data_IF_195816749792
#
_entry.id   IF_195816749792
#
_cell.length_a   1.000
_cell.length_b   1.000
_cell.length_c   1.000
_cell.angle_alpha   90.00
_cell.angle_beta   90.00
_cell.angle_gamma   90.00
#
_symmetry.space_group_name_H-M   'P 1'
#
loop_
_entity.id
_entity.type
_entity.pdbx_description
1 polymer ?
#
# COMPACT_ATOMS: atom_id res chain seq x y z
N UNK A 1 -46.73 -5.93 -12.13
CA UNK A 1 -47.15 -6.38 -13.45
C UNK A 1 -48.52 -5.65 -13.87
N UNK A 2 -48.83 -5.34 -14.98
CA UNK A 2 -48.19 -5.51 -15.96
C UNK A 2 -47.53 -3.97 -16.50
N UNK A 3 -46.55 -3.65 -16.75
CA UNK A 3 -46.46 -2.87 -18.39
C UNK A 3 -47.20 -2.01 -19.36
N UNK A 4 -46.69 -1.27 -20.01
CA UNK A 4 -45.23 -0.54 -20.64
C UNK A 4 -46.19 -0.18 -21.83
N UNK A 5 -45.46 0.75 -22.47
CA UNK A 5 -45.72 1.45 -23.84
C UNK A 5 -44.27 2.96 -23.84
N UNK A 6 -43.92 2.22 -25.31
CA UNK A 6 -42.27 3.10 -25.86
C UNK A 6 -42.72 4.09 -26.55
N UNK A 7 -41.45 5.12 -27.23
CA UNK A 7 -41.33 5.58 -28.41
C UNK A 7 -40.67 7.14 -28.26
N UNK A 8 -40.32 7.76 -28.44
CA UNK A 8 -38.24 7.41 -29.40
C UNK A 8 -38.36 8.78 -30.16
N UNK A 9 -36.81 9.12 -30.59
CA UNK A 9 -35.90 8.92 -30.54
C UNK A 9 -34.82 10.49 -30.50
N UNK A 10 -33.56 10.06 -31.25
CA UNK A 10 -32.58 11.50 -31.52
C UNK A 10 -32.12 12.12 -30.69
N UNK A 11 -31.04 12.55 -30.61
CA UNK A 11 -29.28 12.20 -31.27
C UNK A 11 -28.54 13.16 -30.56
N UNK A 12 -27.46 12.34 -30.87
CA UNK A 12 -26.22 12.86 -30.50
C UNK A 12 -25.16 11.67 -30.00
N UNK A 13 -23.95 11.13 -30.72
CA UNK A 13 -22.68 10.49 -29.51
C UNK A 13 -21.57 11.50 -30.38
N UNK A 14 -20.34 11.09 -30.43
CA UNK A 14 -19.29 11.00 -30.64
C UNK A 14 -18.42 10.02 -30.23
N UNK A 15 -17.47 9.39 -31.15
CA UNK A 15 -16.81 7.86 -30.99
C UNK A 15 -15.77 7.55 -29.66
N UNK A 16 -15.55 6.61 -29.95
CA UNK A 16 -14.48 5.56 -29.54
C UNK A 16 -13.48 5.99 -30.05
N UNK A 17 -11.77 6.25 -29.05
CA UNK A 17 -10.70 6.62 -29.25
C UNK A 17 -10.19 5.38 -28.78
N UNK A 18 -9.64 4.54 -29.01
CA UNK A 18 -8.43 3.92 -28.89
C UNK A 18 -6.64 3.78 -29.01
N UNK A 19 -5.92 4.99 -28.31
CA UNK A 19 -4.70 4.64 -28.86
C UNK A 19 -3.88 4.68 -27.41
N UNK A 20 -3.09 4.31 -27.26
CA UNK A 20 -1.91 3.88 -26.32
C UNK A 20 -0.64 5.01 -26.50
N UNK A 21 0.27 4.82 -25.43
CA UNK A 21 1.74 5.40 -25.54
C UNK A 21 1.65 6.59 -24.61
N UNK A 22 2.02 6.61 -23.28
CA UNK A 22 2.90 7.84 -22.93
C UNK A 22 4.14 7.30 -21.97
N UNK A 23 5.18 6.73 -22.88
CA UNK A 23 6.06 6.28 -21.70
C UNK A 23 7.44 7.60 -22.05
N UNK A 24 8.06 7.29 -20.78
CA UNK A 24 9.57 8.20 -20.81
C UNK A 24 9.52 9.10 -20.88
N UNK A 25 8.75 10.44 -19.60
CA UNK A 25 8.84 11.57 -19.35
C UNK A 25 9.17 12.12 -18.06
N UNK A 26 10.19 11.60 -17.18
CA UNK A 26 10.47 11.68 -16.14
C UNK A 26 11.89 10.73 -15.45
N UNK A 27 12.66 10.47 -16.18
CA UNK A 27 13.18 10.14 -15.92
C UNK A 27 15.22 11.13 -16.50
N UNK A 28 15.15 12.55 -16.09
CA UNK A 28 16.29 12.93 -16.27
C UNK A 28 17.13 13.63 -15.06
N UNK A 29 16.85 13.76 -14.26
CA UNK A 29 17.49 13.86 -12.67
C UNK A 29 17.45 12.87 -11.43
N UNK A 30 18.65 12.36 -11.73
CA UNK A 30 19.77 11.49 -11.23
C UNK A 30 21.23 11.35 -11.56
N UNK A 31 21.62 11.83 -12.19
CA UNK A 31 22.77 11.95 -12.20
C UNK A 31 23.87 12.94 -11.30
N UNK A 32 24.65 12.64 -10.42
CA UNK A 32 25.34 13.59 -9.70
C UNK A 32 26.69 14.21 -11.09
N UNK A 33 27.05 15.33 -11.16
CA UNK A 33 28.08 15.79 -11.73
C UNK A 33 29.24 15.47 -11.25
N UNK A 34 30.24 15.09 -12.00
CA UNK A 34 32.13 14.83 -11.86
C UNK A 34 32.63 14.47 -13.01
N UNK A 35 32.95 16.12 -13.90
CA UNK A 35 34.19 16.28 -14.10
C UNK A 35 35.26 15.90 -15.04
N UNK A 36 35.69 16.46 -16.05
CA UNK A 36 37.05 16.55 -16.79
C UNK A 36 37.05 15.83 -18.03
N UNK A 37 36.13 16.25 -19.47
CA UNK A 37 37.76 16.34 -20.03
C UNK A 37 37.66 15.77 -21.45
N UNK A 38 37.61 15.91 -22.67
CA UNK A 38 38.22 16.07 -23.98
C UNK A 38 37.41 15.25 -25.31
N UNK A 39 37.15 16.02 -25.99
CA UNK A 39 37.32 15.44 -27.62
C UNK A 39 36.00 14.49 -28.08
N UNK A 40 34.91 15.83 -28.58
CA UNK A 40 34.11 15.35 -29.66
C UNK A 40 34.63 14.73 -31.06
N UNK A 41 34.04 13.79 -31.47
CA UNK A 41 33.86 13.44 -33.27
C UNK A 41 33.46 12.13 -33.46
N UNK A 42 33.16 12.19 -34.24
CA UNK A 42 32.26 11.12 -35.17
C UNK A 42 30.82 10.84 -34.34
N UNK A 43 29.72 11.40 -35.28
CA UNK A 43 28.45 11.09 -35.65
C UNK A 43 28.04 10.13 -36.50
N UNK A 44 28.08 8.84 -36.32
CA UNK A 44 27.72 7.50 -37.00
C UNK A 44 26.38 7.45 -36.27
N UNK A 45 25.28 6.87 -37.44
CA UNK A 45 23.92 6.52 -37.02
C UNK A 45 24.19 5.22 -36.00
N UNK A 46 23.54 5.32 -34.71
CA UNK A 46 23.11 4.33 -34.12
C UNK A 46 21.51 3.77 -34.71
N UNK A 47 22.62 2.67 -35.31
CA UNK A 47 21.39 1.53 -35.74
C UNK A 47 20.74 0.42 -34.78
N UNK A 48 19.64 1.08 -34.14
CA UNK A 48 19.09 0.29 -33.17
C UNK A 48 19.30 -1.31 -33.39
N UNK A 49 19.83 -2.07 -32.17
CA UNK A 49 20.12 -3.74 -32.48
C UNK A 49 18.82 -4.54 -32.57
N UNK A 50 18.26 -4.99 -33.17
CA UNK A 50 17.57 -6.32 -33.48
C UNK A 50 17.32 -7.33 -32.03
N UNK A 51 16.47 -7.49 -31.28
CA UNK A 51 16.74 -8.11 -29.92
C UNK A 51 17.65 -9.28 -29.80
N UNK A 52 17.42 -10.22 -30.86
CA UNK A 52 18.58 -11.23 -30.61
C UNK A 52 20.39 -10.51 -30.92
N UNK A 53 20.78 -8.97 -31.14
CA UNK A 53 21.99 -9.43 -30.46
C UNK A 53 22.20 -8.64 -28.89
N UNK A 54 21.49 -8.35 -28.69
CA UNK A 54 21.47 -7.83 -27.01
C UNK A 54 21.85 -8.50 -26.17
N UNK A 55 21.10 -9.82 -26.37
CA UNK A 55 21.26 -11.34 -25.78
C UNK A 55 22.84 -11.90 -26.11
N UNK A 56 22.93 -11.69 -27.29
CA UNK A 56 24.63 -11.74 -28.17
C UNK A 56 25.80 -11.04 -27.22
N UNK A 57 25.66 -9.46 -26.70
CA UNK A 57 26.17 -8.82 -26.00
C UNK A 57 26.08 -8.98 -24.54
N UNK A 58 25.14 -9.13 -23.90
CA UNK A 58 25.59 -10.02 -22.36
C UNK A 58 25.94 -10.81 -21.94
N UNK A 59 25.76 -12.33 -22.79
CA UNK A 59 26.58 -13.04 -22.96
C UNK A 59 27.94 -12.65 -22.98
N UNK A 60 28.46 -11.92 -23.01
CA UNK A 60 30.11 -11.57 -23.20
C UNK A 60 30.13 -10.39 -21.80
N UNK A 61 30.22 -10.32 -20.79
CA UNK A 61 29.94 -9.84 -19.23
C UNK A 61 29.99 -10.85 -18.48
N UNK A 62 31.61 -11.18 -18.35
CA UNK A 62 32.02 -12.39 -17.08
C UNK A 62 30.73 -12.13 -16.34
N UNK A 63 30.05 -12.90 -15.78
CA UNK A 63 29.66 -13.06 -14.35
C UNK A 63 28.14 -12.98 -13.70
N UNK A 64 27.82 -12.32 -15.52
CA UNK A 64 26.29 -12.16 -15.28
C UNK A 64 25.41 -13.54 -16.00
N UNK A 65 24.79 -13.87 -14.93
CA UNK A 65 23.98 -15.20 -14.99
C UNK A 65 22.72 -15.04 -16.40
N UNK A 66 22.51 -15.73 -16.99
CA UNK A 66 21.13 -15.32 -18.24
C UNK A 66 19.56 -15.70 -17.14
N UNK A 67 19.72 -16.59 -16.00
CA UNK A 67 19.21 -17.21 -15.55
C UNK A 67 18.49 -16.01 -14.33
N UNK A 68 19.13 -15.00 -14.00
CA UNK A 68 18.95 -14.15 -12.98
C UNK A 68 18.27 -12.94 -13.60
N UNK A 69 18.64 -12.88 -14.79
CA UNK A 69 17.87 -12.05 -16.06
C UNK A 69 16.46 -12.37 -15.90
N UNK A 70 16.19 -13.86 -15.87
CA UNK A 70 14.42 -14.23 -15.85
C UNK A 70 13.87 -13.80 -14.69
N UNK A 71 14.42 -14.26 -13.36
CA UNK A 71 13.95 -13.69 -12.24
C UNK A 71 13.73 -12.09 -12.17
N UNK A 72 14.86 -11.54 -13.02
CA UNK A 72 14.30 -10.35 -13.38
C UNK A 72 12.75 -9.79 -14.03
N UNK A 73 12.55 -10.58 -14.78
CA UNK A 73 11.54 -10.50 -15.76
C UNK A 73 10.08 -11.61 -14.90
N UNK A 74 10.17 -11.81 -14.06
CA UNK A 74 9.05 -13.03 -13.55
C UNK A 74 8.61 -12.14 -12.06
N UNK A 75 9.28 -10.87 -11.72
CA UNK A 75 8.71 -9.77 -10.73
C UNK A 75 7.41 -9.33 -11.52
N UNK A 76 6.71 -10.03 -12.79
CA UNK A 76 5.66 -9.40 -13.08
C UNK A 76 4.53 -10.87 -12.74
N UNK A 77 4.90 -11.76 -12.03
CA UNK A 77 3.93 -13.11 -12.30
C UNK A 77 3.46 -13.27 -10.95
N UNK A 78 2.90 -12.40 -9.99
CA UNK A 78 1.75 -12.17 -8.97
C UNK A 78 2.10 -13.24 -7.66
N UNK A 79 0.94 -13.79 -7.00
CA UNK A 79 1.23 -14.72 -5.96
C UNK A 79 1.80 -16.06 -6.05
N UNK A 80 2.98 -15.96 -5.63
CA UNK A 80 3.47 -17.93 -5.55
C UNK A 80 2.40 -18.73 -5.09
N UNK A 81 2.95 -20.10 -5.46
CA UNK A 81 1.82 -21.12 -5.44
C UNK A 81 1.72 -21.39 -3.79
N UNK A 82 3.25 -21.27 -3.14
CA UNK A 82 3.00 -21.32 -1.77
C UNK A 82 2.71 -20.29 -0.85
N UNK A 83 2.72 -18.72 -1.10
CA UNK A 83 1.97 -17.68 -0.73
C UNK A 83 0.37 -17.75 -0.67
N UNK A 84 -0.07 -18.04 -2.06
CA UNK A 84 -1.55 -18.25 -2.46
C UNK A 84 -2.22 -19.28 -1.41
N UNK A 85 -1.56 -20.63 -1.01
CA UNK A 85 -1.78 -21.74 -0.42
C UNK A 85 -1.75 -21.53 0.97
N UNK A 86 -0.96 -20.51 1.37
CA UNK A 86 -0.91 -19.73 2.80
C UNK A 86 -2.12 -19.20 2.99
N UNK A 87 -2.45 -17.68 2.38
CA UNK A 87 -3.22 -17.08 2.50
C UNK A 87 -5.37 -17.34 2.33
N UNK A 88 -5.12 -18.43 0.91
CA UNK A 88 -6.46 -19.08 0.52
C UNK A 88 -6.54 -19.96 2.07
N UNK A 89 -6.40 -20.14 3.34
CA UNK A 89 -6.45 -20.58 4.44
C UNK A 89 -6.85 -19.77 5.62
N UNK A 90 -6.67 -18.34 5.60
CA UNK A 90 -6.52 -17.43 6.10
C UNK A 90 -7.91 -17.57 6.58
N UNK A 91 -8.51 -16.83 8.11
CA UNK A 91 -10.32 -16.19 8.06
C UNK A 91 -10.63 -15.49 6.85
N UNK A 92 -9.72 -14.50 6.79
CA UNK A 92 -9.90 -12.92 6.34
C UNK A 92 -8.52 -13.10 5.51
N UNK A 93 -8.56 -13.56 3.95
CA UNK A 93 -7.77 -13.67 3.21
C UNK A 93 -7.40 -12.18 2.37
N UNK A 94 -6.40 -11.45 2.59
CA UNK A 94 -5.88 -9.99 1.87
C UNK A 94 -6.12 -10.78 0.61
N UNK A 95 -6.19 -9.10 -0.73
CA UNK A 95 -6.09 -9.36 -1.69
C UNK A 95 -4.94 -9.86 -1.90
N UNK A 96 -4.48 -10.76 -3.53
CA UNK A 96 -3.31 -10.72 -3.79
C UNK A 96 -2.63 -9.76 -4.23
N UNK A 97 -2.96 -8.16 -4.95
CA UNK A 97 -2.02 -7.03 -4.75
C UNK A 97 -1.85 -6.59 -3.34
N UNK A 98 -2.74 -6.97 -2.31
CA UNK A 98 -2.60 -5.75 -0.79
C UNK A 98 -1.67 -6.93 0.14
N UNK A 99 -1.32 -8.45 -0.27
CA UNK A 99 -0.41 -9.49 0.01
C UNK A 99 0.98 -9.13 -0.86
N UNK A 100 1.19 -8.94 -1.93
CA UNK A 100 2.35 -8.22 -2.20
C UNK A 100 2.76 -7.31 -1.91
N UNK A 101 2.21 -6.00 -1.77
CA UNK A 101 2.62 -4.96 -1.40
C UNK A 101 2.96 -5.05 0.40
N UNK A 102 2.29 -5.36 1.14
CA UNK A 102 2.69 -5.46 2.49
C UNK A 102 3.22 -6.83 3.04
N UNK A 103 4.11 -7.75 2.21
CA UNK A 103 4.50 -8.89 2.57
C UNK A 103 5.30 -9.40 3.72
N UNK A 104 5.99 -8.83 3.66
CA UNK A 104 6.85 -8.44 5.08
C UNK A 104 6.33 -8.16 6.52
N UNK A 105 4.91 -7.49 6.36
CA UNK A 105 3.68 -7.24 7.65
C UNK A 105 2.96 -8.52 7.41
N UNK A 106 2.10 -9.14 6.47
CA UNK A 106 1.36 -10.19 6.82
C UNK A 106 2.76 -11.47 6.84
N UNK A 107 3.61 -11.36 6.92
CA UNK A 107 4.62 -12.47 6.71
C UNK A 107 5.38 -12.83 8.37
N UNK A 108 4.81 -11.50 9.07
CA UNK A 108 5.25 -11.49 10.24
C UNK A 108 4.84 -11.79 11.37
N UNK A 109 5.22 -13.33 12.26
CA UNK A 109 4.67 -13.79 13.11
C UNK A 109 4.58 -12.86 14.41
N UNK A 110 4.89 -11.81 14.25
CA UNK A 110 4.55 -10.74 15.48
C UNK A 110 3.50 -10.01 15.06
N UNK A 111 2.68 -10.17 13.86
CA UNK A 111 1.55 -9.35 13.81
C UNK A 111 0.53 -10.23 13.12
N UNK A 112 0.43 -11.21 12.60
CA UNK A 112 -0.21 -12.41 12.03
C UNK A 112 0.24 -13.43 12.57
N UNK A 113 -0.81 -14.51 12.56
CA UNK A 113 -0.78 -15.73 12.86
C UNK A 113 -0.56 -16.46 11.56
N UNK A 114 0.63 -17.11 11.15
CA UNK A 114 0.97 -17.38 10.06
C UNK A 114 -0.15 -18.87 9.29
N UNK A 115 -0.88 -19.56 10.01
CA UNK A 115 -1.59 -20.97 9.60
C UNK A 115 -2.93 -19.85 9.45
N UNK A 116 -3.26 -19.47 10.49
CA UNK A 116 -4.91 -18.82 10.25
C UNK A 116 -4.99 -17.19 9.56
N UNK A 117 -4.18 -16.56 9.94
CA UNK A 117 -4.13 -15.13 9.59
C UNK A 117 -5.14 -14.16 10.69
N UNK A 118 -4.67 -14.87 11.62
CA UNK A 118 -5.32 -14.03 12.86
C UNK A 118 -4.51 -12.84 12.88
N UNK A 119 -5.36 -11.94 13.23
CA UNK A 119 -4.28 -10.63 13.72
C UNK A 119 -3.71 -10.53 15.21
N UNK A 120 -2.76 -10.77 15.45
CA UNK A 120 -1.85 -10.61 16.62
C UNK A 120 -1.54 -9.18 17.40
N UNK A 121 -2.58 -8.43 17.71
CA UNK A 121 -2.90 -7.25 18.01
C UNK A 121 -1.37 -6.80 19.36
N UNK A 122 -1.18 -5.54 19.79
CA UNK A 122 -0.28 -5.35 20.48
C UNK A 122 -0.47 -5.70 21.67
N UNK A 123 0.47 -5.79 23.06
CA UNK A 123 0.34 -5.77 24.29
C UNK A 123 -0.57 -4.27 24.64
N UNK A 124 -0.66 -4.36 26.32
CA UNK A 124 -1.27 -2.72 26.80
C UNK A 124 -2.00 -2.44 25.57
N UNK A 125 -3.32 -2.65 25.64
CA UNK A 125 -4.45 -2.11 24.33
C UNK A 125 -3.71 -1.12 23.27
N UNK A 126 -2.21 -1.23 22.98
CA UNK A 126 -1.74 -1.03 21.84
C UNK A 126 -1.37 0.50 22.60
N UNK A 127 -1.21 0.66 23.51
CA UNK A 127 -0.16 1.77 24.50
C UNK A 127 1.08 1.74 24.43
N UNK A 128 1.84 2.35 23.92
CA UNK A 128 3.33 2.15 24.32
C UNK A 128 3.92 1.98 25.48
N UNK A 129 3.41 2.92 26.52
CA UNK A 129 3.53 2.86 28.09
C UNK A 129 2.32 2.77 28.83
N UNK A 130 2.52 2.77 30.20
CA UNK A 130 0.99 2.74 30.92
C UNK A 130 0.09 3.77 30.57
N UNK A 131 -1.36 3.98 30.46
CA UNK A 131 -2.02 4.63 29.80
C UNK A 131 -2.67 5.38 30.83
N UNK A 132 -2.43 6.90 30.94
CA UNK A 132 -3.10 7.78 31.54
C UNK A 132 -4.61 7.72 31.97
N UNK A 133 -5.10 8.64 32.80
CA UNK A 133 -6.68 9.06 32.81
C UNK A 133 -6.86 10.13 32.44
N UNK A 134 -7.69 10.35 31.30
CA UNK A 134 -7.68 11.92 30.51
C UNK A 134 -9.11 12.40 30.34
N UNK A 135 -9.68 13.23 31.06
CA UNK A 135 -10.65 13.77 31.03
C UNK A 135 -10.96 14.05 29.51
N UNK A 136 -11.76 13.47 28.41
CA UNK A 136 -12.69 14.50 27.27
C UNK A 136 -13.50 15.01 27.27
N UNK A 137 -12.80 16.46 27.13
CA UNK A 137 -14.22 17.53 27.14
C UNK A 137 -15.15 18.30 26.29
N UNK A 138 -16.13 18.06 26.75
CA UNK A 138 -17.50 18.91 25.94
C UNK A 138 -16.88 19.43 24.98
N UNK A 139 -17.79 19.35 23.36
CA UNK A 139 -17.00 20.10 22.08
C UNK A 139 -15.72 19.21 21.43
N UNK A 140 -14.55 18.99 22.35
CA UNK A 140 -13.62 18.06 21.49
C UNK A 140 -14.23 16.94 20.54
N UNK A 141 -13.40 17.25 19.56
CA UNK A 141 -13.65 16.24 18.23
C UNK A 141 -12.60 14.76 18.26
N UNK A 142 -13.15 13.77 18.60
CA UNK A 142 -12.16 12.54 18.27
C UNK A 142 -12.73 11.58 16.99
N UNK A 143 -12.11 11.03 16.54
CA UNK A 143 -12.35 10.44 14.88
C UNK A 143 -11.36 8.82 15.60
N UNK A 144 -12.05 8.13 14.85
CA UNK A 144 -11.93 6.18 14.71
C UNK A 144 -11.79 5.71 13.02
N UNK A 145 -11.06 4.80 12.98
CA UNK A 145 -11.59 3.95 11.65
C UNK A 145 -11.70 2.23 12.10
N UNK A 146 -13.33 1.58 11.13
CA UNK A 146 -13.33 1.05 12.07
C UNK A 146 -14.80 1.33 12.20
N UNK A 147 -16.11 -0.13 12.76
CA UNK A 147 -17.52 0.26 13.37
C UNK A 147 -17.56 0.54 14.36
N UNK A 148 -18.92 1.64 14.48
CA UNK A 148 -19.12 2.60 15.42
C UNK A 148 -18.84 1.48 16.91
N UNK A 149 -18.64 0.46 16.89
CA UNK A 149 -19.04 -0.17 18.63
C UNK A 149 -17.61 -0.22 18.81
N UNK A 150 -16.30 -0.13 18.54
CA UNK A 150 -15.04 -0.62 18.75
C UNK A 150 -14.57 1.12 19.62
N UNK A 151 -14.04 0.80 20.99
CA UNK A 151 -13.26 1.31 21.94
C UNK A 151 -12.31 2.17 21.75
N UNK A 152 -11.31 1.85 20.72
CA UNK A 152 -10.79 2.66 20.61
C UNK A 152 -10.67 4.02 19.43
N UNK A 153 -10.04 4.82 19.61
CA UNK A 153 -10.12 6.63 19.07
C UNK A 153 -8.86 7.52 19.09
N UNK A 154 -9.00 8.70 18.48
CA UNK A 154 -7.79 9.29 18.52
C UNK A 154 -8.38 10.85 18.62
N UNK A 155 -7.60 11.82 18.97
CA UNK A 155 -8.02 12.93 18.88
C UNK A 155 -7.68 13.36 17.00
N UNK A 156 -8.72 14.52 17.12
CA UNK A 156 -9.63 14.20 15.45
C UNK A 156 -7.99 15.28 14.96
N UNK A 157 -7.65 14.55 13.66
CA UNK A 157 -6.91 14.60 12.57
C UNK A 157 -5.71 14.25 12.87
N UNK A 158 -5.18 13.15 13.94
CA UNK A 158 -4.04 12.05 13.82
C UNK A 158 -3.57 11.67 12.62
N UNK A 159 -2.83 11.50 12.25
CA UNK A 159 -2.24 10.94 10.97
C UNK A 159 -2.62 8.93 10.68
N UNK A 160 -2.59 8.73 10.08
CA UNK A 160 -3.48 7.33 10.30
C UNK A 160 -2.44 6.24 10.57
N UNK A 161 -1.03 6.60 9.94
CA UNK A 161 0.03 5.79 9.98
C UNK A 161 0.09 5.50 11.64
N UNK A 162 -0.11 7.04 12.58
CA UNK A 162 0.50 7.00 13.87
C UNK A 162 -0.29 6.02 14.55
N UNK A 163 -1.55 5.59 14.04
CA UNK A 163 -2.73 4.78 15.01
C UNK A 163 -2.37 3.27 14.98
N UNK A 164 -0.84 3.42 14.18
CA UNK A 164 -0.43 1.42 14.00
C UNK A 164 -1.66 0.54 14.04
N UNK A 165 -2.84 0.69 13.34
CA UNK A 165 -4.20 0.03 12.72
C UNK A 165 -3.41 -0.94 11.90
N UNK A 166 -4.27 -2.39 11.91
CA UNK A 166 -3.89 -3.49 11.39
C UNK A 166 -4.33 -3.25 10.01
N UNK A 167 -3.12 -3.90 8.69
CA UNK A 167 -3.68 -3.43 7.41
C UNK A 167 -4.93 -3.91 6.91
N UNK A 168 -6.12 -4.75 7.46
CA UNK A 168 -7.77 -5.06 7.43
C UNK A 168 -8.31 -3.68 7.67
N UNK A 169 -7.73 -2.66 8.19
CA UNK A 169 -8.46 -1.41 8.73
C UNK A 169 -7.79 -0.47 7.46
N UNK A 170 -7.08 -0.46 6.65
CA UNK A 170 -6.99 0.49 5.80
C UNK A 170 -8.39 0.60 4.46
N UNK A 171 -9.43 -0.12 4.43
CA UNK A 171 -10.40 -0.10 3.78
C UNK A 171 -11.59 0.26 5.22
N UNK A 172 -11.10 0.66 6.08
CA UNK A 172 -12.42 0.57 6.78
C UNK A 172 -12.56 1.93 7.39
N UNK A 173 -14.44 1.86 7.61
CA UNK A 173 -15.33 3.15 7.44
C UNK A 173 -14.82 4.23 8.79
N UNK A 174 -14.69 5.18 8.31
CA UNK A 174 -14.17 6.48 8.98
C UNK A 174 -14.90 7.26 9.41
N UNK A 175 -15.16 7.14 10.68
CA UNK A 175 -16.56 8.35 11.39
C UNK A 175 -15.59 9.54 12.60
N UNK A 176 -16.40 10.44 12.55
CA UNK A 176 -15.56 11.70 13.64
C UNK A 176 -17.06 11.82 14.81
N UNK A 177 -16.49 11.94 15.37
CA UNK A 177 -17.49 12.66 16.82
C UNK A 177 -17.33 13.67 17.71
N UNK A 178 -18.08 14.42 18.24
CA UNK A 178 -18.32 15.67 18.78
C UNK A 178 -18.87 14.74 20.43
N UNK A 179 -17.56 15.12 21.17
CA UNK A 179 -18.15 14.70 22.76
C UNK A 179 -19.07 15.54 22.94
N UNK A 180 -19.88 15.08 23.89
CA UNK A 180 -21.21 15.56 24.00
C UNK A 180 -21.36 16.48 26.13
N UNK A 181 -20.53 15.55 26.55
CA UNK A 181 -20.04 15.60 27.77
C UNK A 181 -18.82 15.23 28.63
N UNK A 182 -18.59 15.89 29.89
CA UNK A 182 -17.45 15.54 30.18
C UNK A 182 -17.28 14.03 30.87
N UNK A 183 -15.77 13.29 29.67
CA UNK A 183 -16.03 11.95 30.42
C UNK A 183 -14.72 11.33 30.50
N UNK A 184 -14.12 10.47 31.32
CA UNK A 184 -12.88 9.41 31.47
C UNK A 184 -12.41 8.55 30.60
N UNK A 185 -11.34 8.83 30.12
CA UNK A 185 -10.56 7.80 28.90
C UNK A 185 -9.35 7.75 29.55
N UNK A 186 -8.79 6.40 29.18
CA UNK A 186 -7.07 5.93 28.97
C UNK A 186 -6.66 6.64 28.04
N UNK A 187 -6.01 7.46 28.11
CA UNK A 187 -4.75 7.99 26.77
C UNK A 187 -3.24 7.68 27.15
N UNK A 188 -2.47 7.80 25.85
CA UNK A 188 -0.93 7.77 26.13
C UNK A 188 -0.61 7.07 24.04
N UNK A 189 0.35 7.09 24.08
CA UNK A 189 1.21 6.91 22.98
C UNK A 189 0.84 5.55 22.21
N UNK A 190 0.42 5.72 21.05
CA UNK A 190 -0.10 4.28 20.19
C UNK A 190 1.27 3.44 20.11
N UNK A 191 1.49 2.30 20.27
CA UNK A 191 2.78 1.32 20.00
C UNK A 191 2.97 1.20 18.78
N UNK A 192 4.63 1.19 18.56
CA UNK A 192 4.90 0.71 16.85
C UNK A 192 4.61 -0.49 16.56
N UNK A 193 3.44 -0.79 15.56
CA UNK A 193 3.04 -2.39 15.45
C UNK A 193 2.19 -2.20 14.01
N UNK A 194 2.08 -3.61 13.33
CA UNK A 194 1.89 -3.91 11.80
C UNK A 194 3.05 -2.91 11.22
N UNK A 195 4.60 -2.89 11.03
CA UNK A 195 5.04 -2.52 10.12
C UNK A 195 4.61 -0.72 10.16
N UNK A 196 3.85 0.28 11.40
CA UNK A 196 3.93 1.83 11.69
C UNK A 196 4.53 1.94 12.46
N UNK A 197 5.13 3.70 12.67
CA UNK A 197 5.37 3.83 13.46
C UNK A 197 4.89 4.26 14.92
N UNK A 198 3.22 4.52 15.22
CA UNK A 198 3.16 4.59 16.25
C UNK A 198 2.79 5.93 16.51
N UNK A 199 2.37 6.74 17.47
CA UNK A 199 2.39 8.26 17.22
C UNK A 199 1.86 8.85 19.10
N UNK A 200 1.85 9.89 19.27
CA UNK A 200 1.57 10.66 20.94
C UNK A 200 0.25 10.22 20.85
N UNK A 201 -0.85 9.91 20.37
CA UNK A 201 -2.23 9.93 20.57
C UNK A 201 -3.21 8.09 20.47
N UNK A 202 -3.69 7.99 21.40
CA UNK A 202 -4.50 6.82 21.27
C UNK A 202 -5.45 7.00 22.51
N UNK A 203 -6.62 6.94 22.29
CA UNK A 203 -7.71 6.84 22.97
C UNK A 203 -9.04 5.79 23.21
#
# INVERSE_FOLDING_TARGET
MPQHLKIGAANGAPKVGRFVDNAIANLKNAIPDRQMGFAMEGVGDVKVPAENKIQAYLSKVDGVNVEDIKEIKDNSKGLSPSDKAKIEKWMYPPSEEKYLKYKDVYDNPKYYNQETGEVIWPPNDGFAEEPVDTILKEGMLIDRYGEPTGGFFSPKGVPYEERALALHSDEANYYVYRVLEDFSVKSGKAAPWFGRPGGEHNL
#
